data_IF_497148175951
#
_entry.id   IF_497148175951
#
_cell.length_a   1.000
_cell.length_b   1.000
_cell.length_c   1.000
_cell.angle_alpha   90.00
_cell.angle_beta   90.00
_cell.angle_gamma   90.00
#
_symmetry.space_group_name_H-M   'P 1'
#
loop_
_entity.id
_entity.type
_entity.pdbx_description
1 polymer ?
#
# COMPACT_ATOMS: atom_id res chain seq x y z
N UNK A 1 32.87 17.60 14.74
CA UNK A 1 31.34 16.68 14.16
C UNK A 1 30.68 17.52 12.83
N UNK A 2 30.55 16.75 11.66
CA UNK A 2 29.95 17.82 10.61
C UNK A 2 29.45 16.32 9.48
N UNK A 3 27.86 16.37 9.90
CA UNK A 3 27.28 15.53 8.82
C UNK A 3 25.90 15.44 9.13
N UNK A 4 24.90 16.00 10.04
CA UNK A 4 23.14 16.24 9.61
C UNK A 4 23.26 17.77 9.10
N UNK A 5 23.94 18.38 8.93
CA UNK A 5 23.64 19.63 8.34
C UNK A 5 23.09 19.40 6.61
N UNK A 6 21.98 18.63 5.83
CA UNK A 6 22.22 18.36 4.72
C UNK A 6 21.16 18.17 4.08
N UNK A 7 20.27 19.99 3.98
CA UNK A 7 19.31 20.04 3.24
C UNK A 7 18.08 19.79 4.33
N UNK A 8 17.59 20.45 4.74
CA UNK A 8 16.13 20.11 4.75
C UNK A 8 14.94 20.36 3.44
N UNK A 9 14.58 19.21 3.22
CA UNK A 9 13.94 19.02 2.14
C UNK A 9 12.82 20.05 2.22
N UNK A 10 12.45 21.31 1.52
CA UNK A 10 11.27 21.84 1.69
C UNK A 10 9.98 21.18 1.67
N UNK A 11 8.80 20.91 2.89
CA UNK A 11 8.03 20.40 2.97
C UNK A 11 7.19 20.50 1.99
N UNK A 12 6.30 19.38 1.51
CA UNK A 12 5.36 19.50 0.77
C UNK A 12 4.45 20.52 0.56
N UNK A 13 3.91 21.18 -0.67
CA UNK A 13 2.57 22.00 -0.57
C UNK A 13 1.29 20.82 -0.77
N UNK A 14 0.66 21.89 -0.31
CA UNK A 14 -0.65 21.38 0.14
C UNK A 14 -0.91 21.03 -1.62
N UNK A 15 -0.79 21.42 -2.61
CA UNK A 15 -0.77 20.90 -3.23
C UNK A 15 -0.52 19.40 -4.21
N UNK A 16 1.00 19.35 -3.99
CA UNK A 16 1.54 17.97 -4.15
C UNK A 16 1.03 17.10 -3.04
N UNK A 17 0.78 17.22 -1.69
CA UNK A 17 0.13 16.43 -0.78
C UNK A 17 -1.19 15.66 -1.62
N UNK A 18 -2.06 16.93 -2.11
CA UNK A 18 -3.14 16.32 -2.61
C UNK A 18 -2.76 15.27 -3.96
N UNK A 19 -1.81 15.93 -4.86
CA UNK A 19 -1.77 14.67 -5.83
C UNK A 19 -1.04 13.18 -5.06
N UNK A 20 -0.04 13.64 -4.33
CA UNK A 20 0.64 12.30 -3.84
C UNK A 20 -1.32 11.11 -3.52
N UNK A 21 -2.00 12.29 -2.80
CA UNK A 21 -3.41 11.64 -1.97
C UNK A 21 -4.12 10.69 -3.86
N UNK A 22 -4.21 11.22 -4.49
CA UNK A 22 -4.73 11.08 -5.84
C UNK A 22 -4.14 9.94 -6.09
N UNK A 23 -2.47 9.95 -6.54
CA UNK A 23 -1.96 8.87 -6.82
C UNK A 23 -1.90 8.01 -6.21
N UNK A 24 -1.83 7.53 -5.09
CA UNK A 24 -1.99 6.41 -3.88
C UNK A 24 -3.38 5.63 -4.04
N UNK A 25 -4.57 6.56 -4.41
CA UNK A 25 -5.56 5.70 -4.63
C UNK A 25 -5.88 5.40 -6.20
N UNK A 26 -5.34 5.98 -7.48
CA UNK A 26 -4.99 5.29 -8.58
C UNK A 26 -4.23 3.93 -8.10
N UNK A 27 -3.55 3.76 -7.59
CA UNK A 27 -2.30 2.69 -7.67
C UNK A 27 -3.52 1.82 -6.70
N UNK A 28 -3.92 2.25 -5.96
CA UNK A 28 -5.26 0.99 -5.00
C UNK A 28 -5.99 0.20 -5.68
N UNK A 29 -6.34 1.56 -6.98
CA UNK A 29 -7.53 1.00 -8.13
C UNK A 29 -6.70 -0.05 -8.76
N UNK A 30 -5.48 0.15 -9.31
CA UNK A 30 -4.95 -0.99 -10.18
C UNK A 30 -4.58 -2.53 -9.48
N UNK A 31 -4.41 -2.28 -8.34
CA UNK A 31 -3.67 -3.25 -7.35
C UNK A 31 -5.16 -4.02 -6.91
N UNK A 32 -5.97 -3.63 -6.72
CA UNK A 32 -7.58 -4.50 -7.07
C UNK A 32 -8.10 -4.84 -8.42
N UNK A 33 -7.30 -4.45 -9.22
CA UNK A 33 -7.67 -4.86 -10.87
C UNK A 33 -7.04 -6.09 -10.76
N UNK A 34 -5.43 -5.86 -10.31
CA UNK A 34 -4.52 -7.45 -10.74
C UNK A 34 -5.26 -8.33 -9.64
N UNK A 35 -6.30 -8.52 -8.30
CA UNK A 35 -6.45 -8.81 -7.99
C UNK A 35 -7.80 -9.62 -8.20
N UNK A 36 -8.34 -9.44 -9.13
CA UNK A 36 -9.83 -9.61 -9.92
C UNK A 36 -9.42 -10.39 -10.82
N UNK A 37 -8.15 -9.68 -11.91
CA UNK A 37 -7.36 -10.87 -13.02
C UNK A 37 -7.40 -12.09 -12.23
N UNK A 38 -6.46 -11.82 -11.40
CA UNK A 38 -5.56 -13.39 -10.77
C UNK A 38 -6.77 -14.19 -10.08
N UNK A 39 -8.27 -13.72 -9.74
CA UNK A 39 -9.03 -14.59 -9.04
C UNK A 39 -10.14 -15.51 -10.25
N UNK A 40 -9.71 -14.67 -11.37
CA UNK A 40 -10.45 -15.10 -12.43
C UNK A 40 -10.02 -15.87 -12.82
N UNK A 41 -8.36 -16.14 -13.03
CA UNK A 41 -7.36 -17.19 -13.20
C UNK A 41 -7.36 -18.52 -12.52
N UNK A 42 -8.29 -18.46 -11.45
CA UNK A 42 -8.61 -19.40 -10.29
C UNK A 42 -10.12 -20.44 -10.71
N UNK A 43 -11.30 -19.08 -10.97
CA UNK A 43 -12.30 -19.96 -11.31
C UNK A 43 -12.16 -20.56 -12.68
N UNK A 44 -11.43 -19.94 -13.82
CA UNK A 44 -11.42 -20.36 -15.33
C UNK A 44 -11.29 -22.17 -14.61
N UNK A 45 -12.62 -23.05 -15.68
CA UNK A 45 -12.72 -24.59 -15.51
C UNK A 45 -10.78 -24.94 -16.33
N UNK A 46 -10.87 -24.11 -17.48
CA UNK A 46 -9.66 -24.69 -18.40
C UNK A 46 -8.14 -24.20 -18.22
N UNK A 47 -8.02 -23.68 -17.10
CA UNK A 47 -6.98 -23.43 -16.23
C UNK A 47 -6.20 -24.58 -16.06
N UNK A 48 -4.64 -24.20 -16.27
CA UNK A 48 -3.82 -25.78 -16.07
C UNK A 48 -3.67 -25.50 -14.81
N UNK A 49 -3.03 -26.76 -14.02
CA UNK A 49 -2.57 -27.00 -12.52
C UNK A 49 -1.74 -25.65 -12.13
N UNK A 50 -0.36 -25.44 -13.24
CA UNK A 50 0.44 -24.36 -12.99
C UNK A 50 0.39 -23.46 -12.94
N UNK A 51 -0.93 -22.76 -14.21
CA UNK A 51 -1.05 -21.28 -14.00
C UNK A 51 -1.81 -21.02 -12.42
N UNK A 52 -3.07 -21.83 -12.02
CA UNK A 52 -3.82 -22.10 -11.24
C UNK A 52 -2.56 -21.52 -9.54
N UNK A 53 -1.39 -22.68 -9.67
CA UNK A 53 -0.21 -22.48 -9.03
C UNK A 53 0.08 -21.25 -8.78
N UNK A 54 0.56 -20.44 -10.10
CA UNK A 54 1.20 -19.04 -10.19
C UNK A 54 0.12 -18.07 -9.91
N UNK A 55 -1.20 -18.10 -9.96
CA UNK A 55 -2.42 -17.29 -10.13
C UNK A 55 -2.35 -17.18 -8.18
N UNK A 56 -2.60 -18.03 -7.48
CA UNK A 56 -2.23 -18.13 -6.13
C UNK A 56 -1.08 -17.72 -5.44
N UNK A 57 0.30 -17.99 -6.09
CA UNK A 57 1.00 -17.09 -5.35
C UNK A 57 1.28 -15.50 -6.23
N UNK A 58 0.85 -15.11 -6.91
CA UNK A 58 0.39 -14.11 -7.68
C UNK A 58 -0.32 -13.45 -6.10
N UNK A 59 -1.86 -13.49 -5.75
CA UNK A 59 -2.64 -13.14 -5.18
C UNK A 59 -1.75 -12.72 -3.93
N UNK A 60 -1.11 -13.66 -3.57
CA UNK A 60 -0.18 -13.47 -1.76
C UNK A 60 0.53 -12.48 -1.83
N UNK A 61 1.14 -12.34 -2.75
CA UNK A 61 2.15 -11.09 -3.55
C UNK A 61 1.28 -9.58 -3.37
N UNK A 62 -0.35 -9.60 -3.78
CA UNK A 62 -1.35 -8.54 -4.56
C UNK A 62 -1.42 -8.45 -2.64
N UNK A 63 -1.66 -9.09 -2.53
CA UNK A 63 -2.63 -8.86 -1.49
C UNK A 63 -1.49 -8.04 0.20
N UNK A 64 -0.07 -8.20 0.08
CA UNK A 64 0.87 -7.50 0.88
C UNK A 64 1.12 -6.47 -0.01
N UNK A 65 0.95 -6.10 -1.80
CA UNK A 65 1.29 -4.42 -2.11
C UNK A 65 -0.27 -3.59 -1.51
N UNK A 66 -1.35 -4.33 -1.26
CA UNK A 66 -2.96 -3.83 -0.73
C UNK A 66 -2.50 -3.54 1.00
N UNK A 67 -2.01 -4.00 1.66
CA UNK A 67 -1.60 -4.07 3.05
C UNK A 67 -0.63 -2.79 2.77
N UNK A 68 0.19 -2.74 1.67
CA UNK A 68 1.07 -1.90 1.77
C UNK A 68 1.20 -0.01 1.47
N UNK A 69 -0.06 0.01 -0.01
CA UNK A 69 -0.92 0.57 -0.23
C UNK A 69 -2.01 1.77 0.45
N UNK A 70 -2.63 0.63 1.49
CA UNK A 70 -3.56 0.89 2.51
C UNK A 70 -3.06 1.98 3.40
N UNK A 71 -1.73 1.37 4.13
CA UNK A 71 -0.61 2.19 5.03
C UNK A 71 -0.42 3.52 4.63
N UNK A 72 -0.11 3.54 3.53
CA UNK A 72 0.02 4.59 2.50
C UNK A 72 -0.98 5.68 1.96
N UNK A 73 -2.12 5.09 2.13
CA UNK A 73 -3.70 6.27 1.97
C UNK A 73 -3.90 6.48 3.23
N UNK A 74 -3.51 6.04 4.76
CA UNK A 74 -3.95 6.18 5.93
C UNK A 74 -2.84 7.36 6.28
N UNK A 75 -1.80 7.36 5.76
CA UNK A 75 -1.04 8.25 5.57
C UNK A 75 -1.14 9.65 5.14
N UNK A 76 -1.82 9.87 3.80
CA UNK A 76 -1.74 10.85 2.77
C UNK A 76 -3.11 11.09 3.31
N UNK A 77 -4.18 10.30 3.61
CA UNK A 77 -5.16 10.90 4.32
C UNK A 77 -5.44 11.66 5.56
N UNK A 78 -4.19 11.49 6.51
CA UNK A 78 -4.03 12.29 7.54
C UNK A 78 -2.83 13.69 7.06
N UNK A 79 -2.33 13.32 6.24
CA UNK A 79 -2.00 14.89 5.52
C UNK A 79 -2.34 15.71 4.84
N UNK A 80 -3.70 15.17 4.07
CA UNK A 80 -5.05 16.12 3.50
C UNK A 80 -5.67 16.82 4.56
N UNK A 81 -5.91 16.02 5.40
CA UNK A 81 -6.71 16.19 7.00
C UNK A 81 -5.18 18.04 7.52
N UNK A 82 -4.24 17.83 7.65
CA UNK A 82 -3.46 18.66 8.23
C UNK A 82 -2.87 18.37 9.16
N UNK A 83 -2.94 16.69 9.25
CA UNK A 83 -1.93 16.29 10.15
C UNK A 83 -0.33 16.38 9.63
N UNK A 84 0.10 16.36 11.33
CA UNK A 84 2.13 15.89 11.27
C UNK A 84 2.01 14.91 10.22
N UNK A 85 3.47 15.18 9.79
CA UNK A 85 4.34 14.03 9.17
C UNK A 85 4.51 13.07 10.12
N UNK A 86 4.88 13.13 11.19
CA UNK A 86 4.69 12.44 12.57
C UNK A 86 3.58 11.30 13.20
N UNK A 87 2.25 12.19 13.31
CA UNK A 87 1.21 11.71 13.47
C UNK A 87 1.20 10.84 12.21
N UNK A 88 1.32 10.99 11.10
CA UNK A 88 0.62 10.30 9.95
C UNK A 88 1.48 8.83 10.41
N UNK A 89 3.02 9.17 10.36
CA UNK A 89 3.50 7.85 10.42
C UNK A 89 3.61 6.94 11.58
N UNK A 90 2.80 7.15 12.68
CA UNK A 90 2.72 6.65 13.63
C UNK A 90 1.41 5.23 13.46
N UNK A 91 0.31 6.28 12.75
CA UNK A 91 -0.34 5.78 12.47
C UNK A 91 -0.76 4.16 11.20
N UNK A 92 0.59 4.91 10.16
CA UNK A 92 0.52 4.13 9.36
C UNK A 92 1.41 2.67 9.85
N UNK A 93 2.26 3.37 10.84
CA UNK A 93 3.51 2.03 11.36
C UNK A 93 2.15 0.88 12.17
N UNK A 94 1.53 1.58 12.91
CA UNK A 94 0.52 0.83 13.82
C UNK A 94 -0.44 -0.18 12.89
N UNK A 95 -0.62 0.35 11.85
CA UNK A 95 -1.58 -0.61 10.40
C UNK A 95 -0.78 -1.70 9.94
N UNK A 96 0.49 -1.04 9.40
CA UNK A 96 1.35 -2.13 9.20
C UNK A 96 1.68 -3.42 10.62
N UNK A 97 2.00 -2.83 12.00
CA UNK A 97 1.82 -3.91 12.83
C UNK A 97 0.30 -4.93 13.40
N UNK A 98 -0.39 -4.43 12.96
CA UNK A 98 -1.58 -4.97 12.82
C UNK A 98 -1.84 -5.89 12.11
N UNK A 99 -1.72 -5.94 10.42
CA UNK A 99 -1.14 -6.30 9.64
C UNK A 99 -0.01 -7.82 9.70
N UNK A 100 0.35 -7.23 10.62
CA UNK A 100 1.67 -8.70 10.53
C UNK A 100 1.18 -9.32 11.77
N UNK A 101 0.73 -9.45 12.66
CA UNK A 101 -0.10 -9.84 13.59
C UNK A 101 -0.99 -10.98 13.16
N UNK A 102 -2.43 -10.45 12.27
CA UNK A 102 -3.02 -10.89 11.40
C UNK A 102 -2.45 -12.19 10.70
N UNK A 103 -1.36 -11.99 10.36
CA UNK A 103 -0.25 -12.75 9.47
C UNK A 103 0.62 -13.89 10.25
N UNK A 104 0.40 -13.51 11.62
CA UNK A 104 1.33 -14.48 12.63
C UNK A 104 0.16 -15.77 12.94
N UNK A 105 -0.98 -15.36 13.20
CA UNK A 105 -2.22 -16.01 13.92
C UNK A 105 -3.05 -17.03 12.74
N UNK A 106 -2.71 -16.66 11.55
CA UNK A 106 -3.32 -17.52 10.45
C UNK A 106 -2.39 -18.73 9.49
#
# INVERSE_FOLDING_TARGET
MKYYSKQKKTPLTEEEIKEKHKEIYEEMREVLSWKKEEEEKLKDPKSSPQKKGAAKRALKKVARRIDTVQGQIIYWDLRVKGESHFKAGIERNEYWARCNEEKSDN
#
